data_IF_651239412737
#
_entry.id   IF_651239412737
#
_cell.length_a   1.000
_cell.length_b   1.000
_cell.length_c   1.000
_cell.angle_alpha   90.00
_cell.angle_beta   90.00
_cell.angle_gamma   90.00
#
_symmetry.space_group_name_H-M   'P 1'
#
loop_
_entity.id
_entity.type
_entity.pdbx_description
1 polymer ?
#
# COMPACT_ATOMS: atom_id res chain seq x y z
N UNK A 1 -13.75 -15.65 -19.83
CA UNK A 1 -13.00 -14.68 -19.36
C UNK A 1 -12.86 -15.01 -18.15
N UNK A 2 -11.96 -14.95 -17.36
CA UNK A 2 -11.83 -14.93 -16.07
C UNK A 2 -11.60 -13.52 -15.27
N UNK A 3 -12.35 -12.68 -14.76
CA UNK A 3 -11.84 -11.84 -14.17
C UNK A 3 -11.00 -11.94 -13.12
N UNK A 4 -9.88 -11.83 -13.56
CA UNK A 4 -9.01 -11.88 -12.43
C UNK A 4 -8.91 -9.84 -12.13
N UNK A 5 -9.61 -10.68 -10.71
CA UNK A 5 -9.47 -9.37 -9.71
C UNK A 5 -8.20 -8.76 -9.19
N UNK A 6 -8.37 -7.04 -9.20
CA UNK A 6 -7.39 -6.80 -9.03
C UNK A 6 -6.58 -6.76 -7.84
N UNK A 7 -5.04 -6.66 -7.72
CA UNK A 7 -4.60 -7.04 -6.95
C UNK A 7 -4.52 -6.02 -5.99
N UNK A 8 -4.40 -6.68 -4.62
CA UNK A 8 -4.30 -5.77 -3.18
C UNK A 8 -3.27 -4.41 -3.83
N UNK A 9 -2.24 -4.97 -3.91
CA UNK A 9 -1.19 -3.67 -4.69
C UNK A 9 -1.87 -3.16 -5.17
N UNK A 10 -2.47 -2.90 -6.24
CA UNK A 10 -3.39 -1.95 -7.68
C UNK A 10 -4.27 -1.43 -6.59
N UNK A 11 -4.75 -2.18 -5.77
CA UNK A 11 -6.34 -1.54 -4.89
C UNK A 11 -5.42 -0.27 -4.26
N UNK A 12 -4.58 -0.73 -3.43
CA UNK A 12 -3.53 0.25 -2.44
C UNK A 12 -3.44 1.52 -3.28
N UNK A 13 -2.88 1.42 -4.43
CA UNK A 13 -2.48 2.52 -5.26
C UNK A 13 -3.10 3.31 -5.72
N UNK A 14 -4.60 2.63 -5.93
CA UNK A 14 -5.52 3.83 -6.46
C UNK A 14 -6.25 4.38 -5.65
N UNK A 15 -6.18 3.52 -4.10
CA UNK A 15 -6.80 4.39 -2.97
C UNK A 15 -5.71 5.40 -2.14
N UNK A 16 -4.64 5.47 -2.81
CA UNK A 16 -3.93 6.68 -2.19
C UNK A 16 -3.14 7.68 -3.25
N UNK A 17 -3.67 7.07 -4.65
CA UNK A 17 -3.69 8.34 -5.37
C UNK A 17 -5.48 9.18 -4.93
N UNK A 18 -6.08 8.10 -5.10
CA UNK A 18 -7.27 9.11 -4.43
C UNK A 18 -7.34 9.99 -3.44
N UNK A 19 -6.71 9.15 -2.26
CA UNK A 19 -6.19 10.11 -0.84
C UNK A 19 -5.17 11.52 -1.52
N UNK A 20 -4.65 11.10 -2.45
CA UNK A 20 -3.62 12.49 -2.78
C UNK A 20 -4.59 13.18 -3.39
N UNK A 21 -5.24 13.19 -4.06
CA UNK A 21 -6.44 13.90 -5.07
C UNK A 21 -7.04 14.67 -4.29
N UNK A 22 -7.85 13.70 -3.22
CA UNK A 22 -8.69 14.06 -2.30
C UNK A 22 -7.79 15.49 -1.15
N UNK A 23 -6.61 15.06 -1.28
CA UNK A 23 -5.77 16.09 0.01
C UNK A 23 -5.59 17.16 -0.91
N UNK A 24 -5.05 17.00 -2.12
CA UNK A 24 -4.86 18.34 -3.08
C UNK A 24 -6.19 19.25 -3.30
N UNK A 25 -7.14 18.90 -3.24
CA UNK A 25 -8.84 19.76 -3.63
C UNK A 25 -9.01 20.34 -2.41
N UNK A 26 -8.49 20.37 -0.66
CA UNK A 26 -9.12 20.85 0.37
C UNK A 26 -8.67 22.36 0.33
N UNK A 27 -9.32 23.34 0.70
CA UNK A 27 -8.78 24.52 0.95
C UNK A 27 -9.15 24.35 2.23
N UNK A 28 -6.97 24.66 2.66
CA UNK A 28 -6.68 24.66 3.83
C UNK A 28 -5.66 23.19 4.27
N UNK A 29 -5.23 22.61 3.39
CA UNK A 29 -4.11 21.72 3.21
C UNK A 29 -3.37 21.40 4.55
N UNK A 30 -3.26 19.99 5.13
CA UNK A 30 -2.61 19.43 5.99
C UNK A 30 -1.35 19.40 4.88
N UNK A 31 -0.15 19.76 5.36
CA UNK A 31 1.45 19.31 4.19
C UNK A 31 1.42 17.72 4.42
N UNK A 32 1.21 17.64 5.91
CA UNK A 32 1.17 15.79 6.25
C UNK A 32 0.50 14.75 5.49
N UNK A 33 -0.92 15.26 5.46
CA UNK A 33 -1.59 14.63 4.75
C UNK A 33 -1.58 13.71 3.15
N UNK A 34 -0.95 15.35 2.50
CA UNK A 34 -0.64 15.20 1.51
C UNK A 34 0.90 14.35 0.97
N UNK A 35 1.69 14.91 1.88
CA UNK A 35 2.98 13.83 1.96
C UNK A 35 2.47 13.04 2.43
N UNK A 36 1.81 12.04 3.38
CA UNK A 36 1.36 10.71 3.61
C UNK A 36 1.01 9.94 2.39
N UNK A 37 0.21 10.60 2.02
CA UNK A 37 -0.40 9.85 0.50
C UNK A 37 0.31 9.98 -0.78
N UNK A 38 1.32 10.79 -0.94
CA UNK A 38 2.42 10.99 -1.97
C UNK A 38 3.77 9.41 -1.46
N UNK A 39 3.84 9.64 -0.37
CA UNK A 39 5.02 8.49 0.14
C UNK A 39 3.99 6.86 -0.10
N UNK A 40 2.75 6.78 0.15
CA UNK A 40 2.07 5.67 0.21
C UNK A 40 1.72 5.36 -1.08
N UNK A 41 1.28 6.31 -2.37
CA UNK A 41 1.45 5.72 -3.70
C UNK A 41 3.08 5.15 -3.96
N UNK A 42 4.03 5.94 -3.64
CA UNK A 42 5.23 5.56 -4.28
C UNK A 42 5.86 4.55 -3.43
N UNK A 43 5.25 4.45 -2.12
CA UNK A 43 5.42 3.03 -1.61
C UNK A 43 5.02 1.62 -2.35
N UNK A 44 3.52 1.69 -2.39
CA UNK A 44 2.71 0.66 -3.18
C UNK A 44 3.48 0.20 -4.93
N UNK A 45 3.92 1.31 -5.17
CA UNK A 45 4.56 0.92 -6.58
C UNK A 45 5.89 0.29 -6.99
N UNK A 46 6.60 0.38 -5.72
CA UNK A 46 8.04 -0.50 -5.37
C UNK A 46 7.90 -1.36 -4.14
N UNK A 47 7.44 -2.73 -5.16
CA UNK A 47 7.31 -4.02 -4.11
C UNK A 47 8.89 -4.14 -3.65
N UNK A 48 9.89 -4.01 -3.99
CA UNK A 48 11.33 -4.28 -2.67
C UNK A 48 11.39 -3.07 -1.95
N UNK A 49 10.78 -2.28 -1.90
CA UNK A 49 10.35 -0.78 -0.59
C UNK A 49 9.53 -1.35 0.24
N UNK A 50 8.14 -2.14 -0.25
CA UNK A 50 7.16 -2.42 0.91
C UNK A 50 7.77 -3.57 1.74
N UNK A 51 8.70 -4.15 0.92
CA UNK A 51 9.98 -5.49 2.21
C UNK A 51 10.60 -4.87 3.03
N UNK A 52 11.09 -3.72 3.15
CA UNK A 52 11.63 -3.22 3.61
C UNK A 52 11.75 -1.86 4.56
N UNK A 53 10.09 -1.40 4.53
CA UNK A 53 9.45 -0.73 5.06
C UNK A 53 8.57 -0.97 6.54
N UNK A 54 8.59 -1.16 7.92
CA UNK A 54 7.89 -1.64 8.44
C UNK A 54 6.61 -1.42 8.57
N UNK A 55 6.42 -2.37 9.14
CA UNK A 55 5.11 -2.66 9.21
C UNK A 55 4.14 -1.63 9.67
N UNK A 56 4.11 -1.00 10.75
CA UNK A 56 3.83 0.01 11.13
C UNK A 56 3.46 1.61 10.79
N UNK A 57 4.13 1.69 9.72
CA UNK A 57 4.20 2.53 8.66
C UNK A 57 2.71 2.63 7.19
N UNK A 58 2.71 1.25 6.99
CA UNK A 58 1.59 0.37 6.30
C UNK A 58 0.29 1.02 7.12
N UNK A 59 0.50 -0.04 8.01
CA UNK A 59 -0.94 0.02 9.14
C UNK A 59 -1.33 1.44 9.10
N UNK A 60 -0.05 2.46 10.34
CA UNK A 60 -0.58 3.44 9.98
C UNK A 60 -0.81 4.56 9.34
N UNK A 61 -0.45 4.38 8.11
CA UNK A 61 -1.08 4.56 6.75
C UNK A 61 -2.51 4.23 6.29
N UNK A 62 -2.88 3.12 6.51
CA UNK A 62 -4.21 2.70 6.22
C UNK A 62 -4.95 3.11 7.27
N UNK A 63 -5.01 3.04 8.72
CA UNK A 63 -5.38 3.75 10.36
C UNK A 63 -6.09 5.07 9.53
N UNK A 64 -4.41 5.52 8.99
CA UNK A 64 -4.85 7.50 8.59
C UNK A 64 -5.87 8.09 7.38
N UNK A 65 -5.91 6.75 6.64
CA UNK A 65 -6.82 6.52 5.56
C UNK A 65 -8.41 6.39 6.15
N UNK A 66 -8.74 6.11 7.36
CA UNK A 66 -9.57 5.91 7.81
C UNK A 66 -10.19 3.81 8.08
N UNK A 67 -9.14 2.83 7.57
CA UNK A 67 -9.33 2.21 7.90
C UNK A 67 -9.26 1.52 9.07
N UNK A 68 -9.91 0.97 9.42
CA UNK A 68 -10.47 0.20 10.83
C UNK A 68 -9.11 -0.80 10.86
N UNK A 69 -7.90 -0.54 12.21
CA UNK A 69 -6.89 -1.35 12.63
C UNK A 69 -6.79 -2.71 11.88
N UNK A 70 -7.73 -3.75 12.40
CA UNK A 70 -7.84 -5.07 12.29
C UNK A 70 -7.99 -5.15 11.15
N UNK A 71 -8.71 -4.30 10.10
CA UNK A 71 -8.64 -3.98 8.54
C UNK A 71 -7.47 -3.82 8.12
N UNK A 72 -6.44 -2.79 8.64
CA UNK A 72 -5.60 -2.63 8.22
C UNK A 72 -4.50 -3.87 8.44
N UNK A 73 -4.64 -4.80 9.39
CA UNK A 73 -3.33 -5.45 9.47
C UNK A 73 -4.07 -6.86 8.97
N UNK A 74 -5.25 -7.04 8.32
CA UNK A 74 -5.51 -8.08 7.31
C UNK A 74 -5.09 -7.55 5.67
N UNK A 75 -5.36 -6.14 5.48
CA UNK A 75 -4.49 -6.17 4.19
C UNK A 75 -3.01 -5.72 4.27
N UNK A 76 -2.06 -5.68 5.13
CA UNK A 76 -1.27 -5.57 4.72
C UNK A 76 -0.59 -7.05 5.05
N UNK A 77 -1.48 -8.29 6.00
CA UNK A 77 -0.63 -9.55 5.61
C UNK A 77 -0.97 -10.26 4.53
N UNK A 78 -2.09 -9.98 3.64
CA UNK A 78 -2.37 -10.23 2.16
C UNK A 78 -1.42 -9.02 1.08
N UNK A 79 -1.06 -8.22 1.59
CA UNK A 79 0.12 -8.05 0.57
C UNK A 79 1.46 -8.50 0.77
N UNK A 80 1.71 -8.37 1.86
CA UNK A 80 3.30 -8.83 2.29
C UNK A 80 3.14 -10.80 1.41
N UNK A 81 2.04 -11.49 1.84
CA UNK A 81 1.33 -12.65 0.47
C UNK A 81 2.32 -12.48 -0.76
N UNK A 82 1.42 -11.31 -1.39
CA UNK A 82 1.24 -11.11 -3.09
C UNK A 82 3.18 -10.79 -2.83
N UNK A 83 3.47 -9.97 -2.52
CA UNK A 83 4.68 -9.25 -2.67
C UNK A 83 6.02 -10.14 -2.22
N UNK A 84 5.37 -11.33 -1.44
CA UNK A 84 6.98 -12.35 -1.41
C UNK A 84 6.29 -13.65 -2.54
N UNK A 85 5.42 -14.13 -2.78
CA UNK A 85 4.84 -14.95 -3.63
C UNK A 85 5.44 -13.99 -5.17
N UNK A 86 5.65 -13.13 -5.00
CA UNK A 86 5.90 -12.35 -6.56
C UNK A 86 7.65 -12.53 -6.54
N UNK A 87 8.01 -11.94 -5.54
CA UNK A 87 9.66 -12.40 -5.14
C UNK A 87 10.37 -13.51 -5.31
N UNK A 88 9.37 -14.48 -4.76
CA UNK A 88 9.81 -15.88 -4.99
C UNK A 88 9.96 -16.37 -6.06
N UNK A 89 8.46 -15.87 -7.17
CA UNK A 89 8.82 -16.32 -8.48
C UNK A 89 9.96 -15.94 -9.35
N UNK A 90 10.52 -14.71 -8.96
CA UNK A 90 11.53 -13.58 -9.62
C UNK A 90 12.72 -14.03 -9.30
N UNK A 91 12.99 -14.51 -7.80
CA UNK A 91 14.28 -15.08 -7.51
C UNK A 91 13.74 -16.78 -6.31
N UNK A 92 13.73 -18.09 -7.28
CA UNK A 92 13.34 -18.87 -7.00
C UNK A 92 14.85 -19.23 -6.31
N UNK A 93 15.68 -19.02 -6.41
CA UNK A 93 16.94 -19.58 -5.21
C UNK A 93 16.94 -18.76 -4.32
N UNK A 94 16.32 -18.02 -3.80
CA UNK A 94 15.85 -17.01 -2.69
C UNK A 94 15.29 -17.92 -1.47
N UNK A 95 14.45 -19.09 -1.94
CA UNK A 95 14.29 -20.03 -1.05
C UNK A 95 14.81 -21.10 -0.25
N UNK A 96 15.41 -20.98 0.58
CA UNK A 96 15.74 -21.62 1.42
C UNK A 96 14.89 -22.61 2.43
#
# INVERSE_FOLDING_TARGET
MSKSFPSIQEELIALSEQKYQEALSKPGMKPNELKLAELLVQLFKDEDKIRQVPMTVIIGGLVFYGIRYRKSCEIYEKLMEEVNRKYVLIHPDSVE
#
